data_IF_694474501397
#
_entry.id   IF_694474501397
#
_cell.length_a   1.000
_cell.length_b   1.000
_cell.length_c   1.000
_cell.angle_alpha   90.00
_cell.angle_beta   90.00
_cell.angle_gamma   90.00
#
_symmetry.space_group_name_H-M   'P 1'
#
loop_
_entity.id
_entity.type
_entity.pdbx_description
1 polymer ?
#
# COMPACT_ATOMS: atom_id res chain seq x y z
N UNK A 1 -5.75 8.14 0.09
CA UNK A 1 -5.26 9.33 1.11
C UNK A 1 -6.74 9.23 2.02
N UNK A 2 -6.96 9.35 3.20
CA UNK A 2 -8.00 9.29 3.76
C UNK A 2 -8.39 11.09 4.70
N UNK A 3 -7.59 11.77 4.64
CA UNK A 3 -7.52 12.96 5.34
C UNK A 3 -6.58 14.13 4.91
N UNK A 4 -6.37 15.15 5.15
CA UNK A 4 -5.75 16.52 4.76
C UNK A 4 -6.20 16.97 6.47
N UNK A 5 -4.88 17.18 6.65
CA UNK A 5 -5.29 18.28 8.40
C UNK A 5 -3.83 19.09 8.84
N UNK A 6 -4.41 20.09 9.77
CA UNK A 6 -3.62 20.69 9.94
C UNK A 6 -2.37 20.33 11.44
N UNK A 7 -1.19 20.16 11.61
CA UNK A 7 -0.49 19.82 12.90
C UNK A 7 -0.29 21.16 13.34
N UNK A 8 -0.30 21.00 14.65
CA UNK A 8 -0.09 22.72 15.77
C UNK A 8 1.67 22.63 15.43
N UNK A 9 1.74 23.62 15.27
CA UNK A 9 3.25 24.33 15.08
C UNK A 9 3.64 23.91 14.13
N UNK A 10 3.31 23.28 13.12
CA UNK A 10 4.25 22.73 11.75
C UNK A 10 3.34 23.57 10.38
N UNK A 11 3.70 23.70 9.65
CA UNK A 11 3.06 24.83 8.53
C UNK A 11 2.35 23.78 7.35
N UNK A 12 1.71 23.62 6.57
CA UNK A 12 1.18 22.77 5.84
C UNK A 12 0.31 21.94 6.40
N UNK A 13 -0.72 20.71 5.35
CA UNK A 13 -1.60 19.97 6.22
C UNK A 13 -0.69 18.65 5.80
N UNK A 14 -0.84 17.99 6.66
CA UNK A 14 -0.29 16.36 6.60
C UNK A 14 -1.13 15.31 5.57
N UNK A 15 -0.88 14.95 4.95
CA UNK A 15 -1.21 13.89 4.67
C UNK A 15 -1.38 12.32 5.48
N UNK A 16 -2.33 12.00 5.73
CA UNK A 16 -2.60 10.45 6.20
C UNK A 16 -3.61 9.67 5.25
N UNK A 17 -2.88 8.28 5.39
CA UNK A 17 -3.14 7.13 5.19
C UNK A 17 -4.57 6.58 5.49
N UNK A 18 -4.65 6.54 6.64
CA UNK A 18 -5.71 6.37 7.94
C UNK A 18 -5.96 7.55 8.50
N UNK A 19 -7.18 7.47 9.19
CA UNK A 19 -7.65 9.21 9.74
C UNK A 19 -6.59 8.49 11.15
N UNK A 20 -6.94 10.44 11.79
CA UNK A 20 -5.83 10.20 12.43
C UNK A 20 -6.71 9.67 13.42
N UNK A 21 -7.55 9.78 13.64
CA UNK A 21 -8.53 9.68 15.15
C UNK A 21 -8.40 7.62 15.29
N UNK A 22 -8.13 6.94 14.60
CA UNK A 22 -8.06 5.82 14.32
C UNK A 22 -6.14 5.56 14.64
N UNK A 23 -5.43 6.29 14.17
CA UNK A 23 -4.45 6.08 14.78
C UNK A 23 -4.36 6.13 15.79
N UNK A 24 -4.44 6.75 16.41
CA UNK A 24 -4.37 7.36 17.63
C UNK A 24 -4.78 5.84 18.91
N UNK A 25 -5.39 5.25 18.39
CA UNK A 25 -5.87 4.12 18.97
C UNK A 25 -4.73 2.58 18.52
N UNK A 26 -4.33 2.67 17.94
CA UNK A 26 -3.40 1.24 17.25
C UNK A 26 -2.15 0.97 18.71
N UNK A 27 -2.28 -0.37 18.21
CA UNK A 27 -1.03 -0.65 19.35
C UNK A 27 -1.32 -1.80 20.57
N UNK A 28 -0.49 -2.28 20.91
CA UNK A 28 -0.31 -3.22 22.18
C UNK A 28 0.19 -1.95 23.31
N UNK A 29 -0.60 -2.75 24.23
CA UNK A 29 0.18 -2.02 25.56
C UNK A 29 2.08 -2.37 25.67
N UNK A 30 2.43 -3.36 24.91
CA UNK A 30 3.87 -3.10 24.83
C UNK A 30 4.55 -2.94 24.02
N UNK A 31 3.75 -2.00 23.13
CA UNK A 31 4.30 -1.26 21.79
C UNK A 31 3.25 -0.80 21.12
N UNK A 32 3.84 0.03 20.59
CA UNK A 32 2.83 1.26 19.89
C UNK A 32 3.27 2.24 18.59
N UNK A 33 3.94 1.18 18.24
CA UNK A 33 4.51 1.35 16.76
C UNK A 33 3.53 1.92 15.36
N UNK A 34 2.32 0.97 15.56
CA UNK A 34 1.36 1.28 15.14
C UNK A 34 0.69 2.79 14.99
N UNK A 35 0.84 2.97 15.84
CA UNK A 35 0.08 4.56 16.17
C UNK A 35 1.10 5.28 15.16
N UNK A 36 2.43 5.51 14.95
CA UNK A 36 3.13 6.50 14.32
C UNK A 36 3.57 5.64 12.68
N UNK A 37 3.62 4.54 12.48
CA UNK A 37 3.16 3.79 11.43
C UNK A 37 2.23 3.85 10.82
N UNK A 38 0.79 3.95 11.18
CA UNK A 38 -0.45 5.15 10.56
C UNK A 38 -0.27 5.85 10.03
N UNK A 39 0.61 6.71 10.59
CA UNK A 39 0.82 7.77 9.82
C UNK A 39 1.30 8.22 8.77
N UNK A 40 2.53 7.34 8.58
CA UNK A 40 3.44 7.61 7.37
C UNK A 40 2.51 7.37 6.29
N UNK A 41 3.06 7.87 5.26
CA UNK A 41 2.69 8.60 4.13
C UNK A 41 2.49 8.16 2.69
N UNK A 42 3.67 6.64 2.98
CA UNK A 42 3.79 6.10 1.43
C UNK A 42 2.08 5.42 0.71
N UNK A 43 2.33 5.72 -0.39
CA UNK A 43 1.11 5.56 -1.18
C UNK A 43 0.18 6.57 -1.33
N UNK A 44 0.46 7.73 -0.65
CA UNK A 44 -0.45 9.12 -0.69
C UNK A 44 -0.29 9.39 -1.62
N UNK A 45 -0.68 9.86 -2.55
CA UNK A 45 -0.15 10.66 -4.16
C UNK A 45 -1.35 11.72 -4.51
N UNK A 46 -0.75 13.01 -4.66
CA UNK A 46 -1.20 14.16 -5.29
C UNK A 46 -1.92 13.54 -6.16
N UNK A 47 -2.36 14.26 -7.29
CA UNK A 47 -2.90 14.42 -8.68
C UNK A 47 -3.36 15.76 -8.84
N UNK A 48 -3.13 16.27 -10.43
CA UNK A 48 -3.33 17.67 -10.08
C UNK A 48 -3.29 17.39 -12.51
N UNK A 49 -4.40 18.23 -12.49
CA UNK A 49 -4.60 18.31 -13.67
C UNK A 49 -4.53 19.56 -13.88
N UNK A 50 -3.32 20.29 -15.29
CA UNK A 50 -3.36 21.40 -15.65
C UNK A 50 -2.80 21.76 -16.60
N UNK A 51 -3.24 23.55 -17.37
CA UNK A 51 -2.40 23.36 -18.52
C UNK A 51 -1.40 23.74 -18.34
N UNK A 52 -1.24 24.31 -16.91
CA UNK A 52 0.46 24.99 -17.07
C UNK A 52 1.73 24.19 -17.19
N UNK A 53 2.08 24.71 -18.25
CA UNK A 53 3.89 24.04 -18.75
C UNK A 53 4.50 23.49 -17.70
N UNK A 54 4.97 24.28 -16.88
CA UNK A 54 5.44 24.09 -15.35
C UNK A 54 4.80 24.88 -14.09
N UNK A 55 5.00 24.66 -12.94
CA UNK A 55 4.28 24.41 -12.03
C UNK A 55 5.53 24.19 -10.65
N UNK A 56 5.17 24.96 -9.43
CA UNK A 56 6.12 24.74 -8.11
C UNK A 56 5.01 23.50 -7.03
N UNK A 57 5.91 22.70 -6.65
CA UNK A 57 4.74 22.12 -5.46
C UNK A 57 5.96 22.23 -4.32
N UNK A 58 4.92 23.25 -2.94
CA UNK A 58 6.10 22.64 -2.31
C UNK A 58 5.50 21.72 -0.96
N UNK A 59 6.47 21.04 -0.85
CA UNK A 59 5.79 19.87 0.59
C UNK A 59 7.48 19.55 1.21
N UNK A 60 7.36 19.30 2.91
CA UNK A 60 7.70 18.72 3.71
C UNK A 60 7.81 17.59 4.38
N UNK A 61 9.22 17.11 4.37
CA UNK A 61 9.21 15.47 5.02
C UNK A 61 9.55 15.76 6.51
N UNK A 62 8.71 15.09 7.21
CA UNK A 62 9.34 15.30 9.10
C UNK A 62 9.18 13.49 8.94
N UNK A 63 10.56 13.75 10.36
CA UNK A 63 10.67 12.00 10.70
C UNK A 63 11.64 11.33 9.80
N UNK A 64 12.18 11.51 8.60
CA UNK A 64 13.14 11.06 7.76
C UNK A 64 12.72 11.87 6.36
N UNK A 65 13.96 11.74 5.60
CA UNK A 65 13.74 12.05 4.09
C UNK A 65 12.75 11.02 3.81
N UNK A 66 12.15 11.31 2.35
CA UNK A 66 10.95 10.99 2.35
C UNK A 66 11.39 11.01 0.29
N UNK A 67 11.26 9.69 0.10
CA UNK A 67 11.33 10.16 -1.93
C UNK A 67 10.08 10.39 -2.44
N UNK A 68 10.09 11.23 -3.44
CA UNK A 68 8.61 11.21 -4.01
C UNK A 68 9.08 10.89 -5.46
N UNK A 69 8.15 9.86 -6.09
CA UNK A 69 8.18 9.97 -7.55
C UNK A 69 7.20 11.17 -8.21
N UNK A 70 7.67 11.35 -9.61
CA UNK A 70 6.78 11.89 -10.31
C UNK A 70 6.47 11.38 -11.51
N UNK A 71 5.11 11.43 -11.69
CA UNK A 71 4.45 10.73 -12.66
C UNK A 71 3.59 11.92 -13.88
N UNK A 72 4.33 11.65 -15.16
CA UNK A 72 2.78 11.87 -15.93
C UNK A 72 2.31 10.93 -16.82
N UNK A 73 1.04 10.85 -16.13
CA UNK A 73 -0.12 9.23 -16.24
C UNK A 73 0.95 8.81 -15.70
N UNK A 74 0.74 7.22 -16.54
CA UNK A 74 1.44 6.51 -15.98
C UNK A 74 3.09 6.05 -15.91
N UNK A 75 3.82 7.00 -16.80
CA UNK A 75 5.17 7.26 -17.27
C UNK A 75 5.83 8.24 -16.05
N UNK A 76 6.91 7.20 -15.25
CA UNK A 76 7.85 8.53 -14.24
C UNK A 76 8.50 9.47 -15.36
N UNK A 77 7.76 10.21 -14.60
CA UNK A 77 9.03 11.85 -15.06
C UNK A 77 10.84 11.95 -14.07
N UNK A 78 10.61 11.62 -12.67
CA UNK A 78 11.54 12.14 -12.14
C UNK A 78 11.55 11.66 -10.61
N UNK A 79 12.17 11.46 -9.83
CA UNK A 79 12.67 11.17 -8.22
C UNK A 79 12.94 12.19 -7.96
N UNK A 80 12.41 12.75 -6.67
CA UNK A 80 13.18 13.91 -5.88
C UNK A 80 13.05 13.19 -4.08
N UNK A 81 14.22 13.60 -3.53
CA UNK A 81 14.31 13.17 -2.36
C UNK A 81 14.09 14.57 -1.72
N UNK A 82 13.25 14.85 -0.39
CA UNK A 82 12.66 15.37 0.72
C UNK A 82 13.71 15.44 1.57
N UNK A 83 14.60 16.57 1.90
CA UNK A 83 14.93 16.54 3.48
C UNK A 83 14.19 16.29 4.36
N UNK A 84 13.91 15.88 5.36
CA UNK A 84 13.26 16.03 6.43
C UNK A 84 13.58 17.40 7.16
N UNK A 85 12.14 17.99 7.78
CA UNK A 85 12.38 19.45 8.26
C UNK A 85 12.62 20.48 7.35
N UNK A 86 12.63 20.14 6.49
CA UNK A 86 12.84 21.27 5.39
C UNK A 86 11.14 21.25 4.67
N UNK A 87 11.30 22.41 3.97
CA UNK A 87 10.40 22.53 2.65
C UNK A 87 11.03 22.54 1.63
N UNK A 88 10.80 21.64 0.87
CA UNK A 88 10.98 21.67 -0.40
C UNK A 88 10.42 22.25 -1.99
N UNK A 89 10.56 22.92 -2.54
CA UNK A 89 9.81 23.54 -3.99
C UNK A 89 10.26 22.78 -4.54
N UNK A 90 9.28 21.82 -5.41
CA UNK A 90 9.76 21.32 -6.65
C UNK A 90 9.49 22.33 -7.68
N UNK A 91 10.17 22.54 -8.50
CA UNK A 91 9.91 22.82 -10.15
C UNK A 91 9.48 22.31 -11.03
N UNK A 92 8.33 21.52 -11.69
CA UNK A 92 7.99 20.32 -12.76
C UNK A 92 7.55 21.12 -13.58
N UNK A 93 8.08 20.26 -14.78
CA UNK A 93 8.08 20.84 -16.03
C UNK A 93 7.48 20.10 -16.68
N UNK A 94 6.58 19.83 -17.82
CA UNK A 94 6.10 19.07 -18.71
C UNK A 94 6.80 18.43 -19.41
N UNK A 95 7.34 17.78 -20.36
CA UNK A 95 7.75 17.03 -21.35
C UNK A 95 7.52 18.30 -22.51
N UNK A 96 8.22 18.31 -23.47
CA UNK A 96 8.28 18.51 -24.63
C UNK A 96 7.52 18.02 -25.31
N UNK A 97 8.25 16.59 -25.95
CA UNK A 97 8.27 15.47 -26.27
C UNK A 97 6.76 15.30 -25.89
N UNK A 98 5.72 15.50 -25.57
CA UNK A 98 4.26 15.19 -25.03
C UNK A 98 3.52 15.79 -26.47
N UNK A 99 4.17 17.31 -26.55
CA UNK A 99 3.33 17.23 -27.82
C UNK A 99 3.36 17.32 -29.24
N UNK A 100 4.38 16.42 -29.19
CA UNK A 100 4.51 15.63 -30.62
C UNK A 100 4.39 14.12 -30.12
N UNK A 101 3.31 13.85 -29.50
CA UNK A 101 2.86 12.17 -29.54
C UNK A 101 1.66 12.49 -30.36
N UNK A 102 1.71 10.82 -30.63
CA UNK A 102 0.23 10.90 -31.24
C UNK A 102 -0.76 10.59 -30.78
N UNK A 103 -2.22 10.92 -30.66
CA UNK A 103 -3.01 10.87 -29.30
C UNK A 103 -3.28 9.40 -28.46
N UNK A 104 -2.96 8.54 -29.90
CA UNK A 104 -3.11 6.97 -29.17
C UNK A 104 -2.03 6.60 -27.67
N UNK A 105 -1.13 7.06 -27.91
CA UNK A 105 0.08 7.46 -27.38
C UNK A 105 -0.15 8.05 -25.93
N UNK A 106 -0.47 9.00 -25.64
CA UNK A 106 -1.39 9.56 -24.94
C UNK A 106 -1.99 8.81 -23.74
N UNK A 107 -2.89 7.88 -24.21
CA UNK A 107 -3.96 6.98 -23.22
C UNK A 107 -2.73 6.29 -22.25
N UNK A 108 -3.30 5.84 -20.93
CA UNK A 108 -2.72 5.14 -20.19
C UNK A 108 -2.85 3.73 -19.89
N UNK A 109 -2.51 3.21 -19.29
CA UNK A 109 -3.20 1.86 -18.84
C UNK A 109 -4.05 2.22 -17.58
N UNK A 110 -3.57 2.93 -16.89
CA UNK A 110 -4.64 3.70 -15.50
C UNK A 110 -4.77 4.96 -15.26
N UNK A 111 -4.26 6.03 -16.57
CA UNK A 111 -4.15 7.46 -16.53
C UNK A 111 -3.64 7.68 -17.70
N UNK A 112 -4.02 8.80 -18.12
CA UNK A 112 -3.83 9.37 -19.11
C UNK A 112 -2.78 10.45 -19.12
N UNK A 113 -1.69 10.77 -19.92
CA UNK A 113 -0.83 11.27 -19.55
C UNK A 113 -0.58 12.55 -19.26
N UNK A 114 -1.57 13.20 -19.50
CA UNK A 114 -1.88 14.76 -19.03
C UNK A 114 -2.23 14.77 -17.28
N UNK A 115 -2.65 13.77 -16.53
CA UNK A 115 -2.28 13.67 -15.41
C UNK A 115 -1.13 13.55 -14.49
N UNK A 116 -0.64 14.63 -13.61
CA UNK A 116 0.31 14.52 -13.06
C UNK A 116 0.00 13.74 -11.69
N UNK A 117 0.86 13.04 -11.44
CA UNK A 117 0.53 12.38 -10.21
C UNK A 117 2.38 12.18 -9.66
N UNK A 118 1.89 12.78 -7.95
CA UNK A 118 3.10 12.84 -7.22
C UNK A 118 2.60 11.64 -5.94
N UNK A 119 3.91 10.60 -6.14
CA UNK A 119 3.52 9.47 -5.48
C UNK A 119 4.19 9.14 -4.25
N UNK A 120 4.07 9.24 -2.93
CA UNK A 120 4.73 9.27 -1.96
C UNK A 120 5.03 8.61 -1.60
N UNK A 121 6.79 8.19 -1.53
CA UNK A 121 7.81 7.11 -0.67
C UNK A 121 7.44 6.37 1.03
N UNK A 122 8.09 5.89 1.24
CA UNK A 122 8.12 5.54 2.51
C UNK A 122 8.88 6.14 3.67
N UNK A 123 8.54 5.43 4.92
CA UNK A 123 9.68 6.30 6.18
C UNK A 123 9.29 7.15 6.52
N UNK A 124 8.35 8.33 6.29
CA UNK A 124 7.97 9.65 7.16
C UNK A 124 6.60 9.92 6.62
N UNK A 125 6.51 11.56 7.44
CA UNK A 125 5.31 11.84 7.50
C UNK A 125 5.42 13.27 6.47
N UNK A 126 4.68 13.37 5.46
CA UNK A 126 4.45 14.39 4.71
C UNK A 126 3.70 15.58 4.89
N UNK A 127 4.03 16.42 4.82
CA UNK A 127 3.46 17.64 4.55
C UNK A 127 2.89 18.56 3.10
N UNK A 128 1.26 19.02 2.58
CA UNK A 128 1.44 19.71 1.88
C UNK A 128 1.54 21.24 2.21
N UNK A 129 2.39 22.02 1.52
CA UNK A 129 2.70 23.50 1.60
C UNK A 129 2.14 24.63 0.67
N UNK A 130 1.52 23.67 -0.42
CA UNK A 130 1.34 24.54 -1.79
C UNK A 130 1.45 24.24 -3.32
N UNK A 131 0.59 24.54 -3.99
CA UNK A 131 1.11 24.62 -5.34
C UNK A 131 0.65 26.00 -6.30
N UNK A 132 1.76 26.19 -6.92
CA UNK A 132 1.88 27.58 -7.60
C UNK A 132 1.71 27.11 -9.18
N UNK A 133 0.36 27.56 -9.67
CA UNK A 133 0.44 27.09 -11.26
C UNK A 133 1.27 28.64 -11.82
N UNK A 134 1.19 29.56 -11.04
CA UNK A 134 1.46 30.98 -12.19
C UNK A 134 0.27 31.25 -12.36
N UNK A 135 -1.05 31.50 -11.93
CA UNK A 135 -2.35 31.76 -12.48
C UNK A 135 -3.15 31.00 -13.55
N UNK A 136 -2.50 29.88 -14.24
CA UNK A 136 -3.51 28.83 -15.18
C UNK A 136 -3.99 27.94 -13.94
N UNK A 137 -5.14 27.39 -14.35
CA UNK A 137 -6.38 26.98 -13.55
C UNK A 137 -5.44 25.42 -13.20
N UNK A 138 -6.00 24.67 -12.53
CA UNK A 138 -5.42 23.35 -11.87
C UNK A 138 -6.85 22.76 -11.76
N UNK A 139 -6.89 21.48 -11.24
CA UNK A 139 -7.93 20.74 -10.84
C UNK A 139 -7.56 18.95 -10.74
N UNK A 140 -8.45 18.51 -9.88
CA UNK A 140 -8.10 16.81 -9.61
C UNK A 140 -8.71 16.28 -10.76
N UNK A 141 -8.13 15.34 -10.91
CA UNK A 141 -8.60 14.55 -12.45
C UNK A 141 -10.55 14.26 -12.40
N UNK A 142 -10.87 14.07 -13.63
CA UNK A 142 -11.73 13.58 -13.71
C UNK A 142 -12.29 11.72 -13.68
N UNK A 143 -12.99 11.36 -13.08
CA UNK A 143 -13.19 10.05 -12.94
C UNK A 143 -12.93 9.17 -14.30
N UNK A 144 -13.12 9.77 -15.25
CA UNK A 144 -12.29 9.13 -16.54
C UNK A 144 -11.22 8.87 -16.56
N UNK A 145 -10.39 10.12 -15.77
CA UNK A 145 -8.57 10.27 -15.59
C UNK A 145 -8.04 9.66 -14.84
N UNK A 146 -8.99 8.08 -14.51
CA UNK A 146 -8.07 7.77 -12.88
C UNK A 146 -8.76 6.47 -12.99
N UNK A 147 -8.10 5.06 -12.31
CA UNK A 147 -8.64 4.03 -12.18
C UNK A 147 -10.52 3.97 -11.82
N UNK A 148 -11.11 3.25 -11.91
CA UNK A 148 -12.79 3.48 -11.69
C UNK A 148 -12.65 2.54 -10.39
N UNK A 149 -11.26 1.65 -10.27
CA UNK A 149 -11.44 0.06 -9.61
C UNK A 149 -10.60 0.37 -8.10
N UNK A 150 -11.04 0.24 -6.73
CA UNK A 150 -10.46 1.19 -6.00
C UNK A 150 -9.99 -0.33 -5.23
N UNK A 151 -8.71 -0.79 -4.81
CA UNK A 151 -8.04 -1.97 -3.88
C UNK A 151 -7.62 -1.47 -2.52
N UNK A 152 -8.00 -1.82 -1.10
CA UNK A 152 -7.56 -2.00 -0.03
C UNK A 152 -6.27 -2.99 0.59
N UNK A 153 -5.00 -2.43 0.07
CA UNK A 153 -4.03 -3.74 0.73
C UNK A 153 -3.41 -3.25 2.11
N UNK A 154 -4.15 -4.22 2.91
CA UNK A 154 -3.24 -4.16 4.67
C UNK A 154 -2.44 -5.18 4.62
N UNK A 155 -1.43 -5.15 5.40
CA UNK A 155 -0.46 -5.98 5.81
C UNK A 155 0.61 -5.63 6.23
N UNK A 156 1.92 -6.09 5.95
CA UNK A 156 3.12 -5.88 7.15
C UNK A 156 3.90 -4.90 6.17
N UNK A 157 5.26 -4.68 6.99
CA UNK A 157 6.09 -4.04 5.97
C UNK A 157 6.71 -4.62 4.52
N UNK A 158 6.24 -5.74 4.34
CA UNK A 158 6.19 -5.91 2.91
C UNK A 158 4.94 -5.40 2.10
N UNK A 159 3.77 -5.20 2.56
CA UNK A 159 2.83 -4.60 1.73
C UNK A 159 3.35 -3.19 1.68
N UNK A 160 4.48 -2.35 2.86
CA UNK A 160 4.28 -1.08 2.63
C UNK A 160 5.37 -1.07 1.98
N UNK A 161 6.24 -1.97 1.11
CA UNK A 161 7.21 -2.27 0.33
C UNK A 161 8.88 -1.75 0.56
N UNK A 162 8.63 -2.36 1.99
CA UNK A 162 10.43 -1.52 2.79
C UNK A 162 11.13 -2.96 1.87
N UNK A 163 12.15 -2.23 1.82
CA UNK A 163 13.37 -2.30 1.10
C UNK A 163 13.53 -2.20 -0.09
N UNK A 164 12.36 -2.16 -0.64
CA UNK A 164 12.12 -1.22 -2.32
C UNK A 164 13.30 0.01 -2.43
N UNK A 165 13.69 -0.12 -3.87
CA UNK A 165 14.69 1.41 -3.85
C UNK A 165 14.04 2.11 -4.42
N UNK A 166 12.98 2.22 -4.57
CA UNK A 166 11.65 2.86 -5.25
C UNK A 166 10.58 2.24 -4.69
N UNK A 167 9.41 3.21 -4.46
CA UNK A 167 8.35 2.66 -3.50
C UNK A 167 7.55 2.26 -4.69
N UNK A 168 7.13 2.48 -5.79
CA UNK A 168 6.71 2.03 -7.06
C UNK A 168 6.80 0.59 -7.21
N UNK A 169 7.81 0.49 -7.05
CA UNK A 169 8.05 -1.29 -7.04
C UNK A 169 7.54 -2.14 -5.99
N UNK A 170 7.10 -1.47 -5.05
CA UNK A 170 6.40 -2.46 -4.00
C UNK A 170 5.47 -3.42 -4.40
N UNK A 171 5.29 -4.48 -4.70
CA UNK A 171 4.02 -5.80 -5.13
C UNK A 171 3.31 -5.25 -5.00
N UNK A 172 2.44 -4.54 -4.40
CA UNK A 172 0.94 -4.10 -4.28
C UNK A 172 0.88 -2.37 -5.52
N UNK A 173 1.62 -2.20 -5.41
CA UNK A 173 1.79 -1.15 -6.80
C UNK A 173 2.06 -1.23 -8.34
N UNK A 174 2.99 -2.95 -8.24
CA UNK A 174 3.20 -3.82 -9.25
C UNK A 174 2.02 -4.37 -9.81
N UNK A 175 1.20 -5.11 -9.01
CA UNK A 175 -0.09 -5.36 -9.08
C UNK A 175 -1.04 -4.93 -9.94
N UNK A 176 -0.91 -3.27 -9.20
CA UNK A 176 -2.44 -2.06 -9.57
C UNK A 176 -1.78 -1.84 -10.69
N UNK A 177 -0.54 -1.46 -11.58
CA UNK A 177 -0.50 -1.52 -12.53
C UNK A 177 -1.00 -2.02 -13.64
N UNK A 178 -0.42 -3.82 -13.47
CA UNK A 178 -1.03 -4.77 -14.47
C UNK A 178 -2.73 -4.76 -14.21
N UNK A 179 -3.23 -4.51 -13.02
CA UNK A 179 -4.72 -4.67 -13.11
C UNK A 179 -5.09 -3.55 -13.35
N UNK A 180 -4.80 -2.39 -13.61
CA UNK A 180 -5.79 -1.31 -14.07
C UNK A 180 -6.14 -0.89 -13.04
N UNK A 181 -5.41 -0.67 -11.14
CA UNK A 181 -6.48 -0.47 -10.41
C UNK A 181 -6.21 0.27 -9.55
N UNK A 182 -6.34 1.22 -8.73
CA UNK A 182 -5.82 2.43 -7.42
C UNK A 182 -5.59 1.70 -6.35
N UNK A 183 -4.18 1.72 -6.29
CA UNK A 183 -4.49 0.73 -5.16
C UNK A 183 -3.95 1.63 -3.68
N UNK A 184 -4.91 1.68 -2.65
CA UNK A 184 -4.51 2.45 -1.31
C UNK A 184 -3.90 1.48 -0.33
N UNK A 185 -2.76 2.03 0.27
CA UNK A 185 -1.52 0.97 0.73
C UNK A 185 -1.58 1.28 2.20
N UNK A 186 -2.67 0.25 2.44
CA UNK A 186 -2.80 0.14 4.41
C UNK A 186 -1.53 -0.52 5.14
N UNK A 187 -0.89 -0.52 4.79
CA UNK A 187 0.37 -1.71 5.35
C UNK A 187 0.97 -1.03 6.80
N UNK A 188 1.14 -1.44 7.73
CA UNK A 188 1.56 -0.97 9.08
C UNK A 188 2.92 -1.51 9.31
N UNK A 189 3.87 -1.05 8.88
CA UNK A 189 5.70 -1.82 9.09
C UNK A 189 5.62 -2.56 10.71
N UNK A 190 5.96 -3.58 10.57
CA UNK A 190 6.35 -4.31 12.35
C UNK A 190 4.53 -4.26 13.00
N UNK A 191 3.80 -3.69 12.71
CA UNK A 191 2.44 -3.51 13.17
C UNK A 191 1.27 -4.03 12.75
N UNK A 192 1.47 -4.84 11.99
CA UNK A 192 -0.18 -5.86 11.28
C UNK A 192 -0.18 -6.67 12.51
N UNK A 193 -1.36 -6.55 13.60
CA UNK A 193 -1.23 -7.23 14.27
C UNK A 193 -3.20 -7.59 14.43
N UNK A 194 -3.83 -7.02 13.25
CA UNK A 194 -5.29 -7.75 12.97
C UNK A 194 -5.85 -6.90 14.30
N UNK A 195 -5.92 -5.76 14.72
CA UNK A 195 -6.69 -4.68 15.69
C UNK A 195 -8.09 -4.92 15.68
N UNK A 196 -8.80 -4.88 16.07
CA UNK A 196 -10.51 -4.79 16.21
C UNK A 196 -10.64 -3.20 15.16
N UNK A 197 -10.04 -2.48 15.50
CA UNK A 197 -10.11 -1.23 14.79
C UNK A 197 -9.81 -0.93 13.76
N UNK A 198 -9.18 -1.79 13.38
CA UNK A 198 -8.75 -1.79 11.73
C UNK A 198 -9.76 -2.62 11.23
N UNK A 199 -10.05 -3.79 11.87
CA UNK A 199 -11.61 -4.23 11.42
C UNK A 199 -12.62 -3.85 10.60
N UNK A 200 -12.70 -2.63 11.79
CA UNK A 200 -14.06 -1.84 11.52
C UNK A 200 -13.68 -1.05 10.56
N UNK A 201 -12.47 -0.33 10.26
CA UNK A 201 -12.22 0.71 9.39
C UNK A 201 -12.40 0.07 8.31
N UNK A 202 -11.79 -1.31 8.06
CA UNK A 202 -11.93 -1.79 6.65
C UNK A 202 -13.40 -2.53 6.01
N UNK A 203 -14.46 -3.01 7.32
CA UNK A 203 -15.58 -2.87 7.27
C UNK A 203 -16.13 -1.31 6.16
N UNK A 204 -15.95 -0.27 6.96
CA UNK A 204 -16.64 0.51 6.59
C UNK A 204 -16.05 1.85 5.15
N UNK A 205 -14.61 0.69 4.32
CA UNK A 205 -14.59 1.49 3.42
C UNK A 205 -15.10 1.48 2.38
N UNK A 206 -15.01 2.38 1.19
CA UNK A 206 -15.85 2.18 -0.11
C UNK A 206 -14.69 1.60 -0.98
N UNK A 207 -14.46 0.43 -1.36
CA UNK A 207 -13.55 0.40 -2.42
C UNK A 207 -14.00 -1.36 -2.80
N UNK A 208 -13.32 -1.13 -3.77
CA UNK A 208 -13.86 -2.81 -4.42
C UNK A 208 -13.32 -3.95 -4.61
N UNK A 209 -12.16 -4.13 -3.69
CA UNK A 209 -11.09 -5.07 -3.48
C UNK A 209 -10.03 -5.18 -2.07
N UNK A 210 -10.28 -6.52 -1.24
CA UNK A 210 -8.96 -6.27 -0.35
C UNK A 210 -8.22 -7.29 -0.12
N UNK A 211 -6.80 -6.46 0.28
CA UNK A 211 -6.17 -8.29 0.54
C UNK A 211 -5.79 -7.74 1.54
N UNK A 212 -5.46 -8.73 2.16
CA UNK A 212 -5.14 -9.20 3.78
C UNK A 212 -3.66 -10.06 3.84
N UNK A 213 -2.52 -9.26 4.17
CA UNK A 213 -1.43 -10.54 4.13
C UNK A 213 -1.13 -10.03 5.27
N UNK A 214 -0.99 -11.17 5.92
CA UNK A 214 -1.32 -11.64 7.71
C UNK A 214 -0.08 -12.87 8.29
N UNK A 215 0.11 -12.56 9.45
CA UNK A 215 1.09 -13.30 10.13
C UNK A 215 2.21 -12.99 10.43
N UNK A 216 3.22 -12.61 9.46
CA UNK A 216 4.60 -12.24 9.82
C UNK A 216 5.29 -11.48 11.07
N UNK A 217 4.32 -10.29 11.27
CA UNK A 217 4.14 -9.40 12.08
C UNK A 217 3.64 -9.90 13.50
N UNK A 218 3.08 -10.69 13.48
CA UNK A 218 2.53 -11.32 14.82
C UNK A 218 3.37 -12.43 15.28
N UNK A 219 3.73 -13.38 14.24
CA UNK A 219 4.61 -14.74 14.53
C UNK A 219 5.67 -14.52 16.03
N UNK A 220 6.35 -13.10 15.76
CA UNK A 220 7.32 -12.98 17.21
C UNK A 220 6.63 -12.65 18.50
N UNK A 221 5.15 -12.54 18.52
CA UNK A 221 4.63 -11.86 19.75
C UNK A 221 3.35 -12.68 20.41
N UNK A 222 2.57 -12.59 19.46
CA UNK A 222 1.53 -13.59 19.78
C UNK A 222 1.39 -15.32 19.71
N UNK A 223 0.61 -15.68 20.64
CA UNK A 223 0.09 -16.84 20.47
C UNK A 223 -0.62 -17.32 19.21
N UNK A 224 -0.25 -18.88 18.76
CA UNK A 224 -1.57 -19.04 17.65
C UNK A 224 -2.64 -18.99 18.20
N UNK A 225 -2.73 -19.17 19.59
CA UNK A 225 -4.69 -18.90 19.60
C UNK A 225 -4.79 -17.66 19.76
N UNK A 226 -4.49 -16.96 19.82
CA UNK A 226 -4.84 -15.64 20.14
C UNK A 226 -4.75 -14.74 18.39
N UNK A 227 -3.29 -15.20 17.85
CA UNK A 227 -3.20 -14.97 16.36
C UNK A 227 -4.85 -15.45 15.89
N UNK A 228 -5.30 -17.09 15.85
CA UNK A 228 -6.41 -17.18 15.28
C UNK A 228 -7.47 -16.45 15.81
N UNK A 229 -7.87 -15.82 16.61
CA UNK A 229 -8.65 -15.41 17.62
C UNK A 229 -8.69 -14.14 16.65
N UNK A 230 -7.54 -13.37 16.37
CA UNK A 230 -7.71 -11.93 15.84
C UNK A 230 -7.80 -12.23 14.25
N UNK A 231 -7.74 -13.04 13.78
CA UNK A 231 -7.82 -13.23 12.46
C UNK A 231 -9.41 -13.78 12.25
N UNK A 232 -9.81 -14.20 13.07
CA UNK A 232 -11.38 -14.89 12.65
C UNK A 232 -11.91 -13.50 12.61
N UNK A 233 -12.12 -12.59 13.45
CA UNK A 233 -12.21 -11.35 14.08
C UNK A 233 -12.23 -10.57 12.54
N UNK A 234 -11.68 -10.27 12.15
CA UNK A 234 -10.88 -9.41 10.95
C UNK A 234 -11.75 -10.03 9.49
N UNK A 235 -11.70 -11.37 9.77
CA UNK A 235 -12.59 -11.86 8.02
C UNK A 235 -13.76 -11.74 8.13
N UNK A 236 -14.42 -12.19 9.72
CA UNK A 236 -16.13 -12.03 10.02
C UNK A 236 -16.06 -10.26 9.72
N UNK A 237 -15.56 -9.31 10.87
CA UNK A 237 -15.73 -8.13 9.88
C UNK A 237 -15.32 -7.26 8.91
N UNK A 238 -14.28 -7.78 8.41
CA UNK A 238 -14.62 -7.63 7.02
C UNK A 238 -15.63 -7.64 6.02
N UNK A 239 -15.62 -9.17 6.10
CA UNK A 239 -16.97 -9.61 5.29
C UNK A 239 -18.13 -8.83 5.07
N UNK A 240 -18.26 -7.89 6.41
CA UNK A 240 -19.36 -7.03 6.89
C UNK A 240 -19.39 -6.33 5.59
N UNK A 241 -18.36 -5.73 5.06
CA UNK A 241 -18.63 -4.67 3.63
C UNK A 241 -18.74 -4.85 2.27
N UNK A 242 -19.98 -4.78 2.28
CA UNK A 242 -20.81 -5.37 0.69
C UNK A 242 -20.49 -4.77 -0.43
N UNK A 243 -19.60 -4.14 -0.16
CA UNK A 243 -18.98 -3.00 -1.32
C UNK A 243 -17.93 -3.81 -2.03
N UNK A 244 -17.05 -4.43 -1.39
CA UNK A 244 -16.53 -5.43 -1.54
C UNK A 244 -16.54 -6.72 -2.79
N UNK A 245 -16.18 -6.88 -3.62
CA UNK A 245 -16.09 -7.78 -4.86
C UNK A 245 -15.60 -9.18 -4.49
N UNK A 246 -14.55 -9.04 -4.03
CA UNK A 246 -13.32 -9.96 -3.66
C UNK A 246 -12.58 -9.56 -2.14
N UNK A 247 -12.31 -10.37 -1.29
CA UNK A 247 -11.48 -10.37 0.02
C UNK A 247 -10.34 -11.36 -0.16
N UNK A 248 -9.07 -10.69 -0.53
CA UNK A 248 -8.07 -12.01 -0.53
C UNK A 248 -7.01 -12.00 0.63
N UNK A 249 -7.37 -13.52 0.96
CA UNK A 249 -6.22 -13.84 2.33
C UNK A 249 -5.28 -14.24 1.85
N UNK A 250 -3.57 -12.97 2.04
CA UNK A 250 -2.66 -14.21 1.84
C UNK A 250 -1.69 -13.98 3.19
N UNK A 251 -1.31 -15.67 2.90
CA UNK A 251 -0.40 -16.73 4.10
C UNK A 251 0.96 -15.77 3.81
N UNK A 252 1.53 -16.00 4.93
CA UNK A 252 3.04 -15.48 4.90
C UNK A 252 3.66 -15.68 3.98
N UNK A 253 4.69 -14.99 3.19
CA UNK A 253 5.35 -15.29 2.12
C UNK A 253 6.54 -15.77 3.14
N UNK A 254 7.65 -16.95 1.79
CA UNK A 254 8.74 -17.46 2.14
C UNK A 254 10.04 -16.45 3.29
N UNK A 255 9.81 -16.63 4.04
CA UNK A 255 11.09 -15.97 5.03
C UNK A 255 12.17 -16.54 6.28
N UNK A 256 12.58 -16.13 7.05
CA UNK A 256 13.57 -16.83 7.79
C UNK A 256 12.75 -17.76 8.87
N UNK A 257 11.51 -17.46 8.83
CA UNK A 257 10.94 -18.52 9.65
C UNK A 257 10.73 -19.69 9.13
N UNK A 258 10.97 -20.18 7.73
CA UNK A 258 10.54 -21.34 6.82
C UNK A 258 12.34 -21.89 6.79
N UNK A 259 13.51 -21.18 7.14
CA UNK A 259 14.66 -21.57 6.89
C UNK A 259 15.72 -21.58 8.42
N UNK A 260 15.51 -21.42 9.34
CA UNK A 260 16.16 -21.31 10.29
C UNK A 260 16.00 -22.32 11.31
N UNK A 261 17.10 -22.89 11.96
CA UNK A 261 17.42 -24.01 12.27
C UNK A 261 16.60 -23.93 13.90
N UNK A 262 16.43 -22.48 14.32
CA UNK A 262 16.06 -22.82 16.18
C UNK A 262 14.65 -22.41 16.00
N UNK A 263 14.09 -23.13 16.66
CA UNK A 263 12.67 -23.80 16.72
C UNK A 263 12.53 -22.77 18.31
N UNK A 264 13.55 -22.46 18.97
CA UNK A 264 13.29 -21.20 20.46
C UNK A 264 12.85 -20.03 20.08
N UNK A 265 13.40 -19.54 18.96
CA UNK A 265 13.15 -17.76 18.35
C UNK A 265 10.96 -18.70 17.85
N UNK A 266 10.43 -17.46 18.51
CA UNK A 266 8.98 -17.50 18.33
C UNK A 266 8.29 -17.24 16.80
N UNK A 267 8.96 -16.18 16.32
CA UNK A 267 9.00 -15.96 14.76
C UNK A 267 9.04 -17.56 13.70
N UNK A 268 10.29 -18.06 14.28
CA UNK A 268 10.23 -19.62 13.42
C UNK A 268 9.50 -20.61 14.29
N UNK A 269 9.22 -20.74 15.31
CA UNK A 269 8.22 -21.74 15.85
C UNK A 269 6.49 -21.80 15.26
N UNK A 270 6.02 -20.49 15.41
CA UNK A 270 4.98 -20.27 14.33
C UNK A 270 4.98 -19.82 13.30
N UNK A 271 6.13 -20.34 12.47
CA UNK A 271 5.90 -19.60 11.14
C UNK A 271 5.00 -20.17 10.38
N UNK A 272 5.22 -21.81 10.47
CA UNK A 272 4.12 -23.19 9.53
C UNK A 272 2.76 -23.08 10.77
N UNK A 273 2.54 -22.64 12.12
CA UNK A 273 1.34 -23.14 12.45
C UNK A 273 0.52 -21.58 12.19
N UNK A 274 0.79 -20.64 11.60
CA UNK A 274 0.20 -19.53 11.48
C UNK A 274 -0.50 -19.51 10.16
N UNK A 275 1.07 -20.04 9.36
CA UNK A 275 -0.17 -20.01 7.81
C UNK A 275 -0.85 -21.73 8.16
N UNK A 276 -0.68 -22.40 8.78
CA UNK A 276 -2.18 -23.39 8.92
C UNK A 276 -3.33 -22.16 9.44
N UNK A 277 -2.96 -21.98 10.30
CA UNK A 277 -4.31 -20.68 10.77
C UNK A 277 -5.38 -20.20 9.82
N UNK A 278 -3.88 -19.66 9.16
CA UNK A 278 -4.57 -18.33 7.82
C UNK A 278 -5.47 -19.36 7.09
N UNK A 279 -4.95 -20.58 6.34
CA UNK A 279 -5.07 -21.13 5.59
C UNK A 279 -6.80 -21.52 6.13
N UNK A 280 -6.65 -22.25 7.55
CA UNK A 280 -8.26 -22.97 7.77
C UNK A 280 -9.20 -21.75 7.87
N UNK A 281 -8.95 -20.62 8.05
CA UNK A 281 -9.65 -19.94 8.55
C UNK A 281 -10.38 -18.66 6.96
N UNK A 282 -9.45 -18.80 6.06
CA UNK A 282 -9.90 -18.51 4.87
C UNK A 282 -10.81 -19.16 4.30
N UNK A 283 -10.37 -20.87 4.34
CA UNK A 283 -10.80 -21.37 3.73
C UNK A 283 -12.33 -21.73 4.64
N UNK A 284 -12.59 -21.34 5.54
CA UNK A 284 -13.95 -21.45 6.26
C UNK A 284 -14.49 -20.32 6.18
N UNK A 285 -13.99 -19.49 5.82
CA UNK A 285 -14.24 -17.85 5.70
C UNK A 285 -15.53 -18.08 4.47
N UNK A 286 -14.66 -18.76 3.18
CA UNK A 286 -15.29 -19.35 1.96
C UNK A 286 -16.41 -20.05 1.70
N UNK A 287 -16.24 -20.63 2.54
CA UNK A 287 -17.60 -21.84 2.69
C UNK A 287 -18.30 -20.60 2.91
N UNK A 288 -18.73 -19.56 3.38
CA UNK A 288 -19.48 -18.75 3.95
C UNK A 288 -20.16 -18.11 3.14
N UNK A 289 -19.28 -17.43 2.02
CA UNK A 289 -19.13 -16.17 1.50
C UNK A 289 -17.87 -16.31 0.61
N UNK A 290 -18.79 -16.56 -0.71
CA UNK A 290 -18.23 -17.02 -1.83
C UNK A 290 -16.69 -16.03 -2.64
N UNK A 291 -16.62 -14.62 -2.08
CA UNK A 291 -15.83 -13.70 -2.13
C UNK A 291 -14.48 -13.86 -1.54
N UNK A 292 -14.66 -14.40 -0.59
CA UNK A 292 -13.12 -15.10 0.29
C UNK A 292 -12.25 -16.00 -0.85
N UNK A 293 -10.90 -15.73 -0.87
CA UNK A 293 -9.98 -16.47 -1.62
C UNK A 293 -8.98 -16.58 -0.77
N UNK A 294 -8.16 -17.91 -0.71
CA UNK A 294 -7.10 -16.99 -0.13
C UNK A 294 -5.74 -17.27 -1.24
N UNK A 295 -4.97 -16.99 -0.75
CA UNK A 295 -3.63 -16.85 -1.55
C UNK A 295 -2.35 -17.38 -0.96
N UNK A 296 -1.45 -18.07 -1.42
CA UNK A 296 -1.10 -18.65 -0.54
C UNK A 296 1.05 -17.99 -0.84
N UNK A 297 1.08 -17.26 0.22
CA UNK A 297 2.71 -16.50 -0.34
C UNK A 297 3.24 -17.02 -1.09
N UNK A 298 3.29 -18.46 -1.25
CA UNK A 298 4.06 -19.15 -2.03
C UNK A 298 4.14 -19.24 -3.22
N UNK A 299 2.76 -18.74 -4.10
CA UNK A 299 2.75 -18.53 -5.48
C UNK A 299 3.08 -17.42 -5.40
N UNK A 300 3.10 -16.22 -4.67
CA UNK A 300 3.54 -15.18 -5.08
C UNK A 300 5.47 -15.18 -4.85
N UNK A 301 5.65 -15.52 -4.09
CA UNK A 301 7.37 -15.61 -4.08
C UNK A 301 7.92 -16.81 -4.24
N UNK A 302 8.57 -17.22 -5.13
CA UNK A 302 8.36 -19.36 -5.58
C UNK A 302 9.80 -19.62 -4.09
N UNK A 303 10.86 -18.59 -4.88
CA UNK A 303 12.07 -18.46 -3.77
C UNK A 303 12.29 -17.94 -3.05
N UNK A 304 13.55 -17.83 -2.01
CA UNK A 304 13.89 -17.37 -1.52
C UNK A 304 15.19 -15.99 -1.97
N UNK A 305 15.56 -16.45 -3.35
CA UNK A 305 16.72 -15.24 -3.80
C UNK A 305 15.88 -14.24 -4.02
N UNK A 306 14.47 -14.14 -3.85
CA UNK A 306 13.48 -12.81 -4.09
C UNK A 306 13.93 -11.25 -2.89
N UNK A 307 14.70 -12.39 -1.96
CA UNK A 307 14.54 -12.00 -0.51
C UNK A 307 15.53 -10.74 -0.35
N UNK A 308 15.73 -9.57 0.22
CA UNK A 308 17.19 -9.24 0.64
C UNK A 308 17.61 -10.20 1.59
N UNK A 309 18.63 -9.76 2.13
CA UNK A 309 19.70 -10.41 3.08
C UNK A 309 19.16 -10.59 4.35
N UNK A 310 17.78 -9.73 4.93
CA UNK A 310 17.32 -10.13 6.18
C UNK A 310 16.28 -10.97 6.14
N UNK A 311 16.31 -11.93 4.89
CA UNK A 311 15.50 -12.93 4.80
C UNK A 311 14.21 -12.91 4.71
N UNK A 312 13.51 -11.64 4.99
CA UNK A 312 12.26 -11.22 5.43
C UNK A 312 11.84 -10.40 4.41
N UNK A 313 12.39 -9.14 3.95
CA UNK A 313 11.90 -8.41 3.13
C UNK A 313 12.13 -8.39 1.49
N UNK A 314 11.21 -9.00 0.90
CA UNK A 314 11.55 -8.80 -0.96
C UNK A 314 12.87 -7.93 -1.06
N UNK A 315 13.50 -8.15 -2.47
CA UNK A 315 14.35 -7.06 -2.85
C UNK A 315 13.42 -6.18 -3.88
N UNK A 316 14.04 -5.34 -4.41
CA UNK A 316 13.35 -4.55 -5.65
C UNK A 316 12.76 -5.79 -6.82
N UNK A 317 13.50 -6.62 -7.02
CA UNK A 317 13.52 -8.18 -7.84
C UNK A 317 12.25 -8.94 -7.26
N UNK A 318 11.93 -9.03 -5.91
CA UNK A 318 11.25 -10.10 -5.35
C UNK A 318 9.90 -9.19 -5.31
N UNK A 319 10.10 -8.07 -5.18
CA UNK A 319 8.43 -7.30 -5.33
C UNK A 319 8.19 -6.95 -6.42
N UNK A 320 8.73 -6.60 -7.14
CA UNK A 320 8.24 -6.81 -8.76
C UNK A 320 7.58 -8.52 -9.57
N UNK A 321 8.21 -9.56 -8.85
CA UNK A 321 8.12 -11.02 -9.47
C UNK A 321 6.62 -11.23 -8.26
N UNK A 322 6.34 -10.60 -7.57
CA UNK A 322 5.28 -11.02 -6.50
C UNK A 322 4.25 -10.23 -6.88
N UNK A 323 4.36 -9.00 -7.22
CA UNK A 323 3.45 -8.33 -8.00
C UNK A 323 2.80 -8.46 -9.26
N UNK A 324 3.45 -9.51 -10.19
CA UNK A 324 3.36 -9.50 -11.77
C UNK A 324 2.69 -11.17 -10.60
N UNK A 325 2.86 -11.88 -10.08
CA UNK A 325 2.12 -12.93 -10.02
C UNK A 325 0.88 -12.86 -9.00
N UNK A 326 0.80 -12.04 -7.91
CA UNK A 326 -0.52 -11.57 -7.42
C UNK A 326 -1.75 -11.07 -8.55
N UNK A 327 -1.01 -10.49 -9.37
CA UNK A 327 -1.65 -9.89 -10.75
C UNK A 327 -2.62 -10.69 -11.28
N UNK A 328 -1.71 -11.85 -11.84
CA UNK A 328 -2.48 -12.60 -12.43
C UNK A 328 -2.94 -13.94 -11.67
N UNK A 329 -2.87 -13.75 -10.53
CA UNK A 329 -3.80 -14.95 -9.13
C UNK A 329 -5.15 -13.87 -9.21
N UNK A 330 -5.01 -12.47 -9.16
CA UNK A 330 -6.26 -12.13 -8.54
C UNK A 330 -6.73 -11.05 -10.11
N UNK A 331 -6.56 -11.54 -11.46
CA UNK A 331 -7.10 -11.54 -12.19
C UNK A 331 -8.02 -12.53 -12.73
N UNK A 332 -7.35 -13.86 -12.49
CA UNK A 332 -8.55 -14.87 -12.73
C UNK A 332 -9.69 -14.90 -11.97
N UNK A 333 -9.21 -14.51 -10.60
CA UNK A 333 -10.52 -14.36 -9.89
C UNK A 333 -11.87 -13.17 -10.09
N UNK A 334 -10.94 -12.88 -10.95
CA UNK A 334 -12.22 -11.42 -11.16
C UNK A 334 -12.71 -11.71 -12.66
N UNK A 335 -12.39 -12.23 -13.50
CA UNK A 335 -12.75 -13.13 -14.39
C UNK A 335 -13.64 -13.66 -13.83
N UNK A 336 -13.65 -14.64 -13.09
CA UNK A 336 -14.87 -15.92 -12.88
C UNK A 336 -15.84 -15.18 -12.19
N UNK A 337 -15.98 -13.73 -11.68
CA UNK A 337 -17.24 -13.11 -11.06
C UNK A 337 -18.08 -12.33 -12.08
N UNK A 338 -17.65 -12.36 -13.81
CA UNK A 338 -18.16 -11.54 -14.44
C UNK A 338 -19.51 -13.03 -15.14
#
# INVERSE_FOLDING_TARGET
MDELREVPGLPGLRLYRFPKALAXTLGEAWQHXARFRAQRVHGCELRXVTGARCFDLALTAYENDIDVQIFRGDRVLQKATLPAGQTTVLHLEAPALEEKLRPAALKGTRFPXHVWRILCGMNGYLHFNGLDTYGIPCRPPLPAEQPAVRWLAYGSSITCGSVTTVYSNAYVNQAARRLGWDVLNKGLSGSCFCEAQIADYLAQQSADYLSLELGVNMAPSFSTAEYARRVXXLLKTAGQNKRLRRIFVIDAFPNYGLLHTDXTLPAVRHCLPFREVTXRLAXXAAQEDARFXXIHGXXXLQNTDGLSCDLLHPSDEGHILMGQALAEIMXRHVEETR
#
